data_IF_343132969616
#
_entry.id   IF_343132969616
#
_cell.length_a   1.000
_cell.length_b   1.000
_cell.length_c   1.000
_cell.angle_alpha   90.00
_cell.angle_beta   90.00
_cell.angle_gamma   90.00
#
_symmetry.space_group_name_H-M   'P 1'
#
loop_
_entity.id
_entity.type
_entity.pdbx_description
1 polymer ?
#
# COMPACT_ATOMS: atom_id res chain seq x y z
N UNK A 1 -1.73 -15.91 -2.54
CA UNK A 1 -0.19 -15.63 -2.71
C UNK A 1 0.62 -14.18 -2.51
N UNK A 2 0.08 -12.84 -2.79
CA UNK A 2 0.21 -11.72 -2.29
C UNK A 2 0.04 -11.45 -0.43
N UNK A 3 -1.42 -11.51 -0.63
CA UNK A 3 -2.39 -11.62 1.21
C UNK A 3 -1.06 -12.26 2.31
N UNK A 4 -1.08 -13.71 1.92
CA UNK A 4 0.11 -14.72 2.53
C UNK A 4 1.00 -14.66 3.10
N UNK A 5 1.97 -13.53 1.65
CA UNK A 5 2.80 -13.01 2.18
C UNK A 5 3.65 -11.91 3.04
N UNK A 6 2.12 -11.06 3.12
CA UNK A 6 1.90 -10.26 3.98
C UNK A 6 2.02 -10.20 5.09
N UNK A 7 0.67 -11.54 5.44
CA UNK A 7 0.49 -11.61 6.68
C UNK A 7 1.69 -12.53 7.52
N UNK A 8 2.51 -13.13 7.08
CA UNK A 8 3.49 -14.31 6.82
C UNK A 8 4.61 -12.86 7.61
N UNK A 9 4.98 -12.04 6.96
CA UNK A 9 5.83 -10.66 7.42
C UNK A 9 5.64 -10.08 8.15
N UNK A 10 3.91 -10.30 8.43
CA UNK A 10 3.43 -9.16 9.55
C UNK A 10 3.91 -10.25 11.32
N UNK A 11 3.40 -11.52 10.77
CA UNK A 11 3.31 -12.38 12.12
C UNK A 11 5.17 -12.52 12.23
N UNK A 12 6.10 -12.66 11.25
CA UNK A 12 7.43 -12.54 12.02
C UNK A 12 7.78 -11.25 12.78
N UNK A 13 8.13 -10.19 11.62
CA UNK A 13 7.93 -9.02 12.15
C UNK A 13 7.17 -8.66 13.84
N UNK A 14 5.89 -9.57 13.87
CA UNK A 14 5.57 -8.64 15.29
C UNK A 14 5.93 -9.71 16.78
N UNK A 15 6.85 -11.28 16.17
CA UNK A 15 7.27 -12.33 16.48
C UNK A 15 8.27 -11.56 17.07
N UNK A 16 9.21 -11.08 16.29
CA UNK A 16 10.34 -10.37 16.72
C UNK A 16 10.03 -9.67 17.85
N UNK A 17 9.77 -8.35 17.55
CA UNK A 17 9.20 -7.05 18.35
C UNK A 17 8.54 -7.56 19.60
N UNK A 18 7.95 -8.70 20.34
CA UNK A 18 7.79 -9.67 21.13
C UNK A 18 8.50 -9.90 21.99
N UNK A 19 9.35 -10.38 21.69
CA UNK A 19 10.62 -11.18 21.73
C UNK A 19 11.39 -10.24 22.67
N UNK A 20 11.59 -9.04 21.40
CA UNK A 20 12.37 -7.89 22.02
C UNK A 20 11.90 -6.99 23.09
N UNK A 21 10.57 -6.91 23.30
CA UNK A 21 9.94 -6.25 23.81
C UNK A 21 10.16 -6.84 25.54
N UNK A 22 9.80 -8.37 25.23
CA UNK A 22 10.09 -9.40 26.39
C UNK A 22 11.07 -9.35 27.40
N UNK A 23 12.50 -9.40 26.37
CA UNK A 23 13.72 -9.55 26.93
C UNK A 23 14.11 -7.37 27.40
N UNK A 24 13.59 -6.85 27.29
CA UNK A 24 13.43 -5.35 27.73
C UNK A 24 12.70 -4.96 29.02
N UNK A 25 12.22 -5.81 29.73
CA UNK A 25 11.02 -5.96 31.16
C UNK A 25 10.09 -4.38 30.77
N UNK A 26 9.43 -4.27 29.79
CA UNK A 26 8.07 -3.44 29.81
C UNK A 26 7.48 -4.10 30.05
N UNK A 27 6.61 -3.29 31.64
CA UNK A 27 5.52 -3.45 32.11
C UNK A 27 4.28 -3.82 31.37
N UNK A 28 3.99 -4.10 29.95
CA UNK A 28 3.11 -4.35 29.00
C UNK A 28 3.47 -5.37 28.17
N UNK A 29 2.91 -6.69 28.05
CA UNK A 29 3.09 -7.63 27.32
C UNK A 29 2.63 -7.79 25.50
N UNK A 30 1.80 -6.47 25.60
CA UNK A 30 1.04 -6.05 24.45
C UNK A 30 2.00 -5.11 23.13
N UNK A 31 1.92 -5.34 21.95
CA UNK A 31 2.96 -4.23 21.42
C UNK A 31 2.05 -2.84 21.35
N UNK A 32 3.23 -1.71 21.16
CA UNK A 32 2.67 -0.94 20.95
C UNK A 32 2.23 -0.59 19.86
N UNK A 33 1.09 0.37 19.80
CA UNK A 33 0.21 1.03 18.75
C UNK A 33 1.43 1.06 17.20
N UNK A 34 2.44 1.79 17.64
CA UNK A 34 3.78 2.06 16.83
C UNK A 34 4.03 1.52 16.48
N UNK A 35 4.05 0.11 17.20
CA UNK A 35 5.30 -1.65 17.06
C UNK A 35 4.30 -2.25 15.92
N UNK A 36 2.39 -2.10 16.19
CA UNK A 36 2.05 -2.52 14.99
C UNK A 36 2.05 -2.24 13.91
N UNK A 37 2.41 -0.54 13.66
CA UNK A 37 2.20 0.51 12.52
C UNK A 37 3.50 -0.10 11.96
N UNK A 38 4.93 0.09 12.66
CA UNK A 38 6.53 -0.74 11.91
C UNK A 38 5.83 -1.77 11.11
N UNK A 39 5.40 -3.20 11.64
CA UNK A 39 5.33 -4.06 11.60
C UNK A 39 4.06 -4.35 10.18
N UNK A 40 3.55 -3.65 10.31
CA UNK A 40 2.76 -3.46 8.83
C UNK A 40 3.42 -2.83 7.79
N UNK A 41 4.24 -1.96 7.88
CA UNK A 41 5.24 -1.06 7.35
C UNK A 41 5.95 -2.13 6.57
N UNK A 42 6.48 -3.17 7.38
CA UNK A 42 7.73 -3.52 7.05
C UNK A 42 6.90 -4.80 6.13
N UNK A 43 6.10 -5.37 6.37
CA UNK A 43 5.37 -6.45 5.59
C UNK A 43 5.13 -5.89 4.50
N UNK A 44 4.69 -4.53 4.01
CA UNK A 44 4.31 -3.68 3.41
C UNK A 44 5.76 -3.42 2.00
N UNK A 45 6.63 -3.22 2.89
CA UNK A 45 7.51 -3.07 2.01
C UNK A 45 8.59 -4.58 1.54
N UNK A 46 8.16 -5.36 2.28
CA UNK A 46 8.49 -6.97 1.89
C UNK A 46 7.63 -7.32 0.41
N UNK A 47 6.36 -7.03 0.58
CA UNK A 47 5.79 -7.62 -0.56
C UNK A 47 5.82 -6.93 -2.07
N UNK A 48 6.16 -5.27 -1.46
CA UNK A 48 6.08 -4.25 -2.32
C UNK A 48 7.65 -4.86 -3.35
N UNK A 49 8.70 -4.76 -2.68
CA UNK A 49 9.97 -5.53 -3.48
C UNK A 49 9.69 -6.82 -4.09
N UNK A 50 8.55 -7.73 -3.85
CA UNK A 50 8.75 -9.29 -4.34
C UNK A 50 7.66 -8.95 -5.39
N UNK A 51 6.30 -8.26 -5.15
CA UNK A 51 5.54 -8.13 -5.63
C UNK A 51 5.36 -6.74 -7.01
N UNK A 52 6.62 -5.53 -6.67
CA UNK A 52 6.60 -4.47 -7.49
C UNK A 52 6.84 -4.36 -8.92
N UNK A 53 7.84 -5.47 -9.45
CA UNK A 53 8.04 -5.94 -10.64
C UNK A 53 6.81 -6.13 -11.07
N UNK A 54 6.33 -7.18 -10.76
CA UNK A 54 5.02 -7.93 -11.62
C UNK A 54 3.75 -7.01 -11.81
N UNK A 55 3.91 -5.89 -10.92
CA UNK A 55 2.73 -5.18 -10.91
C UNK A 55 3.04 -4.17 -11.76
N UNK A 56 4.58 -3.33 -11.81
CA UNK A 56 4.97 -2.34 -12.48
C UNK A 56 4.71 -2.97 -14.23
N UNK A 57 4.91 -4.57 -14.62
CA UNK A 57 4.78 -4.98 -16.11
C UNK A 57 2.93 -5.45 -16.20
N UNK A 58 2.34 -4.84 -14.94
CA UNK A 58 1.04 -5.45 -14.98
C UNK A 58 -0.12 -3.99 -15.17
N UNK A 59 0.86 -2.94 -14.73
CA UNK A 59 -0.21 -1.47 -15.07
C UNK A 59 0.78 -1.07 -16.32
N UNK A 60 1.73 -1.56 -16.88
CA UNK A 60 1.53 -0.91 -18.41
C UNK A 60 1.58 -1.70 -19.11
N UNK A 61 0.63 -2.81 -18.92
CA UNK A 61 0.43 -3.77 -20.06
C UNK A 61 -1.33 -3.25 -20.35
N UNK A 62 -1.65 -2.96 -19.32
CA UNK A 62 -3.17 -2.41 -18.85
C UNK A 62 -3.01 -1.13 -19.36
N UNK A 63 -2.42 0.07 -19.04
CA UNK A 63 -2.34 1.48 -19.36
C UNK A 63 -2.16 1.75 -21.37
N UNK A 64 -1.29 0.53 -21.59
CA UNK A 64 -1.13 0.55 -23.06
C UNK A 64 -2.52 0.55 -24.15
N UNK A 65 -1.92 1.39 -24.90
CA UNK A 65 -2.72 1.65 -26.07
C UNK A 65 -3.43 0.52 -27.03
N UNK A 66 -5.05 0.43 -27.19
CA UNK A 66 -5.07 -0.96 -27.38
C UNK A 66 -5.16 -0.84 -29.33
N UNK A 67 -4.87 -2.15 -29.66
CA UNK A 67 -5.11 -1.57 -31.56
C UNK A 67 -3.59 -1.61 -32.68
N UNK A 68 -3.63 -0.83 -33.25
CA UNK A 68 -2.59 -0.56 -33.88
C UNK A 68 -1.46 -0.14 -33.27
N UNK A 69 -1.56 0.87 -32.45
CA UNK A 69 -0.47 1.95 -31.51
C UNK A 69 0.00 0.47 -30.49
N UNK A 70 -0.48 -0.35 -30.45
CA UNK A 70 0.14 -1.39 -29.19
C UNK A 70 1.46 -1.31 -29.20
N UNK A 71 2.19 -1.21 -28.05
CA UNK A 71 3.74 -0.91 -27.57
C UNK A 71 4.55 -1.81 -27.05
N UNK A 72 3.38 -2.81 -26.61
CA UNK A 72 4.34 -4.58 -25.98
C UNK A 72 3.30 -5.95 -26.21
N UNK A 73 3.63 -6.56 -26.58
CA UNK A 73 3.22 -8.14 -27.33
C UNK A 73 2.58 -9.02 -25.86
N UNK A 74 3.06 -8.96 -24.78
CA UNK A 74 3.23 -9.41 -23.65
C UNK A 74 4.07 -8.91 -22.52
N UNK A 75 3.79 -9.55 -21.16
CA UNK A 75 4.68 -9.54 -20.02
C UNK A 75 6.44 -9.51 -20.53
N UNK A 76 6.72 -10.58 -21.24
CA UNK A 76 8.12 -10.83 -21.57
C UNK A 76 8.82 -9.72 -22.70
N UNK A 77 8.11 -9.26 -23.18
CA UNK A 77 8.39 -8.81 -24.66
C UNK A 77 8.24 -6.83 -24.05
N UNK A 78 7.70 -6.84 -22.61
CA UNK A 78 7.65 -5.23 -22.00
C UNK A 78 9.09 -5.14 -21.09
N UNK A 79 9.07 -6.81 -20.31
CA UNK A 79 10.47 -6.71 -19.69
C UNK A 79 11.65 -6.58 -20.89
N UNK A 80 11.27 -6.82 -21.95
CA UNK A 80 12.61 -6.69 -22.37
C UNK A 80 12.93 -5.66 -23.48
N UNK A 81 11.83 -5.01 -23.65
CA UNK A 81 12.03 -3.73 -23.87
C UNK A 81 12.54 -2.67 -23.26
N UNK A 82 11.98 -2.95 -22.29
CA UNK A 82 12.41 -2.05 -20.54
C UNK A 82 13.77 -2.16 -20.53
N UNK A 83 14.27 -3.62 -20.57
CA UNK A 83 15.73 -3.67 -20.29
C UNK A 83 16.70 -2.55 -20.89
N UNK A 84 15.98 -2.93 -22.37
CA UNK A 84 17.13 -2.25 -23.23
C UNK A 84 17.04 -0.52 -23.59
N UNK A 85 15.77 -0.04 -23.55
CA UNK A 85 15.71 1.74 -24.00
C UNK A 85 15.64 2.35 -22.66
N UNK A 86 16.28 1.86 -21.03
CA UNK A 86 16.41 2.81 -20.34
C UNK A 86 17.31 2.30 -19.19
N UNK A 87 17.65 1.14 -19.51
CA UNK A 87 18.14 0.59 -17.79
C UNK A 87 17.02 0.02 -16.81
N UNK A 88 16.71 -1.06 -17.00
CA UNK A 88 15.75 -1.44 -15.94
C UNK A 88 15.92 -0.99 -14.28
N UNK A 89 17.05 -0.39 -13.76
CA UNK A 89 17.00 -0.15 -12.54
C UNK A 89 16.54 1.52 -12.49
N UNK A 90 16.76 2.26 -13.70
CA UNK A 90 16.43 3.66 -13.82
C UNK A 90 14.87 3.98 -13.83
N UNK A 91 14.43 3.24 -15.06
CA UNK A 91 12.88 3.37 -15.27
C UNK A 91 12.49 2.90 -14.73
N UNK A 92 12.54 1.56 -13.66
CA UNK A 92 11.49 0.94 -12.22
C UNK A 92 11.67 1.84 -11.04
N UNK A 93 12.99 1.96 -10.69
CA UNK A 93 13.16 2.82 -9.67
C UNK A 93 12.07 4.22 -9.64
N UNK A 94 12.08 5.58 -10.79
CA UNK A 94 11.33 6.35 -10.59
C UNK A 94 10.11 6.35 -10.09
N UNK A 95 9.19 5.30 -9.81
CA UNK A 95 8.30 5.05 -9.21
C UNK A 95 8.18 4.04 -8.35
N UNK A 96 9.28 2.93 -8.05
CA UNK A 96 9.22 2.05 -7.05
C UNK A 96 9.75 2.40 -5.81
N UNK A 97 10.22 3.37 -5.74
CA UNK A 97 10.13 4.14 -4.07
C UNK A 97 9.25 5.12 -3.92
N UNK A 98 8.16 5.16 -4.31
CA UNK A 98 7.20 5.99 -4.20
C UNK A 98 5.92 4.67 -3.64
N UNK A 99 6.35 3.57 -4.66
CA UNK A 99 5.47 2.51 -4.52
C UNK A 99 5.52 1.45 -3.29
N UNK A 100 6.68 1.84 -2.72
CA UNK A 100 7.46 0.95 -1.60
C UNK A 100 6.53 1.99 -0.55
N UNK A 101 7.08 3.47 -0.19
CA UNK A 101 6.72 4.09 0.71
C UNK A 101 5.06 4.38 0.73
N UNK A 102 4.40 4.58 -0.27
CA UNK A 102 2.74 4.12 -0.25
C UNK A 102 2.48 2.94 0.37
N UNK A 103 2.85 1.37 -0.25
CA UNK A 103 2.51 0.40 0.25
C UNK A 103 2.91 0.10 1.82
N UNK A 104 4.21 0.76 2.37
CA UNK A 104 4.70 1.06 3.88
C UNK A 104 3.82 1.70 4.52
N UNK A 105 3.01 2.93 4.14
CA UNK A 105 2.07 3.58 5.10
C UNK A 105 0.97 2.82 4.69
N UNK A 106 0.45 2.74 3.66
CA UNK A 106 -1.31 1.53 3.48
C UNK A 106 -0.92 0.81 4.66
N UNK A 107 -0.20 -0.71 4.46
CA UNK A 107 0.04 -1.32 5.63
C UNK A 107 -0.03 -1.20 7.01
N UNK A 108 0.89 -0.13 6.99
CA UNK A 108 1.30 -0.06 8.54
C UNK A 108 0.04 0.79 9.05
N UNK A 109 -0.55 1.62 8.19
CA UNK A 109 -2.19 1.97 8.51
C UNK A 109 -3.18 1.33 8.71
N UNK A 110 -3.43 0.23 7.90
CA UNK A 110 -4.11 -0.83 8.24
C UNK A 110 -4.02 -1.93 9.08
N UNK A 111 -3.19 -2.32 9.59
CA UNK A 111 -2.57 -3.61 10.86
C UNK A 111 -3.04 -1.91 11.69
N UNK A 112 -2.75 -1.21 12.16
CA UNK A 112 -2.22 -0.21 13.00
C UNK A 112 -4.06 0.09 13.52
N UNK A 113 -5.09 0.39 12.37
CA UNK A 113 -6.19 0.56 12.68
C UNK A 113 -6.96 -1.03 13.08
N UNK A 114 -6.81 -2.07 12.61
CA UNK A 114 -7.44 -3.40 12.71
C UNK A 114 -6.65 -3.99 14.02
N UNK A 115 -5.47 -3.58 14.67
CA UNK A 115 -5.31 -4.39 15.61
C UNK A 115 -6.14 -3.44 17.15
N UNK A 116 -6.02 -1.95 16.76
CA UNK A 116 -6.77 -1.08 17.46
C UNK A 116 -8.33 -1.36 17.44
N UNK A 117 -8.80 -1.82 16.76
CA UNK A 117 -10.50 -2.13 16.96
C UNK A 117 -10.55 -3.06 17.23
N UNK A 118 -9.99 -4.10 17.25
CA UNK A 118 -9.62 -5.87 17.40
C UNK A 118 -9.87 -5.59 19.01
N UNK A 119 -8.46 -5.04 19.34
CA UNK A 119 -7.99 -4.68 21.05
C UNK A 119 -8.86 -4.20 21.45
N UNK A 120 -9.75 -2.75 21.57
CA UNK A 120 -10.83 -1.96 22.00
C UNK A 120 -11.30 -2.86 21.90
N UNK A 121 -12.34 -3.64 21.09
CA UNK A 121 -13.64 -4.55 21.28
C UNK A 121 -13.72 -5.68 22.36
N UNK A 122 -12.31 -5.75 22.31
CA UNK A 122 -11.96 -7.06 23.23
C UNK A 122 -11.75 -6.61 24.60
N UNK A 123 -11.12 -5.42 24.81
CA UNK A 123 -10.92 -4.77 26.18
C UNK A 123 -12.60 -4.61 26.65
N UNK A 124 -13.41 -3.82 25.73
CA UNK A 124 -14.86 -3.41 26.14
C UNK A 124 -15.85 -4.34 26.68
N UNK A 125 -15.69 -5.90 25.93
CA UNK A 125 -16.57 -6.53 26.03
C UNK A 125 -16.12 -7.86 26.96
N UNK A 126 -14.90 -7.55 27.31
CA UNK A 126 -13.55 -8.21 27.96
C UNK A 126 -14.15 -9.98 27.76
N UNK A 127 -14.18 -10.06 26.27
CA UNK A 127 -13.49 -11.46 25.73
C UNK A 127 -12.15 -11.34 25.21
N UNK A 128 -11.82 -12.91 25.14
CA UNK A 128 -10.76 -13.24 24.31
C UNK A 128 -10.55 -13.05 22.85
N UNK A 129 -9.27 -12.49 21.99
CA UNK A 129 -9.62 -12.05 20.53
C UNK A 129 -10.08 -13.12 19.83
N UNK A 130 -9.73 -14.07 20.17
CA UNK A 130 -10.18 -15.45 19.59
C UNK A 130 -12.17 -15.65 19.64
N UNK A 131 -12.36 -14.85 20.74
CA UNK A 131 -13.98 -14.82 20.84
C UNK A 131 -14.93 -13.79 20.18
N UNK A 132 -14.10 -13.13 19.45
CA UNK A 132 -15.13 -12.14 18.54
C UNK A 132 -15.41 -12.67 16.93
N UNK A 133 -16.72 -12.38 17.27
CA UNK A 133 -17.28 -13.09 15.81
C UNK A 133 -16.59 -12.83 14.53
N UNK A 134 -16.64 -13.83 13.92
CA UNK A 134 -16.00 -13.50 12.17
C UNK A 134 -16.88 -12.17 11.52
N UNK A 135 -17.98 -11.68 11.92
CA UNK A 135 -18.60 -11.07 11.33
C UNK A 135 -17.91 -9.28 11.72
N UNK A 136 -17.77 -9.26 13.16
CA UNK A 136 -16.78 -8.13 13.90
C UNK A 136 -15.71 -8.57 13.17
N UNK A 137 -15.19 -9.41 13.36
CA UNK A 137 -13.77 -8.88 12.23
C UNK A 137 -13.69 -8.67 10.80
N UNK A 138 -14.71 -9.17 10.29
CA UNK A 138 -15.10 -8.31 9.04
C UNK A 138 -14.74 -7.48 9.11
N UNK A 139 -15.78 -6.92 9.80
CA UNK A 139 -16.15 -5.23 9.72
C UNK A 139 -15.04 -4.08 10.17
N UNK A 140 -14.08 -5.09 11.40
CA UNK A 140 -12.87 -4.08 11.57
C UNK A 140 -11.78 -4.20 10.19
N UNK A 141 -11.96 -5.19 9.48
CA UNK A 141 -10.58 -5.44 8.54
C UNK A 141 -10.85 -4.24 7.88
N UNK A 142 -12.64 -4.32 6.86
CA UNK A 142 -13.30 -2.82 6.10
C UNK A 142 -12.81 -1.73 6.45
N UNK A 143 -13.09 -1.41 7.67
CA UNK A 143 -12.78 -0.07 8.12
C UNK A 143 -11.43 0.31 8.30
N UNK A 144 -10.78 -0.82 8.73
CA UNK A 144 -9.27 -0.56 8.46
C UNK A 144 -8.45 -0.06 6.93
N UNK A 145 -9.52 -0.95 5.56
CA UNK A 145 -9.68 -0.64 4.39
C UNK A 145 -9.74 0.79 4.51
N UNK A 146 -10.85 1.42 4.72
CA UNK A 146 -11.32 2.64 4.35
C UNK A 146 -9.84 3.57 4.98
N UNK A 147 -9.63 3.42 6.16
CA UNK A 147 -8.72 4.26 6.75
C UNK A 147 -7.31 4.29 6.00
N UNK A 148 -6.76 2.66 5.27
CA UNK A 148 -6.00 2.71 4.72
C UNK A 148 -6.07 3.62 3.72
N UNK A 149 -7.15 3.88 2.71
CA UNK A 149 -7.25 4.57 1.65
C UNK A 149 -7.26 6.14 2.17
N UNK A 150 -7.88 6.20 2.99
CA UNK A 150 -7.75 7.69 3.25
C UNK A 150 -6.45 8.18 3.47
N UNK A 151 -6.03 7.60 4.61
CA UNK A 151 -4.09 8.13 4.66
C UNK A 151 -3.29 7.62 3.49
N UNK A 152 -3.38 6.67 2.52
CA UNK A 152 -2.29 6.47 1.47
C UNK A 152 -2.98 7.27 0.13
N UNK A 153 -3.71 8.18 -0.05
CA UNK A 153 -4.68 8.91 -1.09
C UNK A 153 -3.83 9.91 -1.67
N UNK A 154 -2.97 10.52 -0.73
CA UNK A 154 -2.48 11.53 -1.34
C UNK A 154 -0.71 11.15 -1.69
N UNK A 155 -0.39 9.57 -1.71
CA UNK A 155 1.33 8.22 -2.08
C UNK A 155 -0.02 7.99 -3.16
N UNK A 156 -1.28 8.30 -3.30
CA UNK A 156 -1.21 7.05 -5.12
C UNK A 156 -1.90 8.49 -5.80
N UNK A 157 -1.76 9.58 -5.49
CA UNK A 157 -2.00 10.77 -6.43
C UNK A 157 -0.40 11.57 -6.96
N UNK A 158 0.06 11.21 -5.90
CA UNK A 158 1.71 11.63 -6.52
C UNK A 158 2.58 10.71 -7.56
N UNK A 159 2.16 9.18 -6.74
CA UNK A 159 2.68 8.23 -7.58
C UNK A 159 1.98 7.98 -8.96
N UNK A 160 1.01 8.09 -9.03
CA UNK A 160 -0.15 8.03 -10.43
C UNK A 160 0.32 9.42 -11.24
N UNK A 161 0.97 10.41 -11.04
CA UNK A 161 1.51 11.66 -11.64
C UNK A 161 2.84 11.50 -12.26
N UNK A 162 3.91 11.10 -11.25
CA UNK A 162 5.07 10.26 -11.60
C UNK A 162 4.95 8.91 -12.58
N UNK A 163 4.23 8.00 -12.32
CA UNK A 163 3.99 7.54 -13.76
C UNK A 163 3.41 7.23 -14.71
N UNK A 164 3.03 8.53 -14.74
CA UNK A 164 2.42 9.33 -15.94
C UNK A 164 3.41 9.90 -16.82
N UNK A 165 3.99 10.34 -16.24
CA UNK A 165 4.68 11.50 -16.45
C UNK A 165 5.71 11.40 -17.62
N UNK A 166 6.30 12.13 -18.63
CA UNK A 166 7.04 12.06 -19.79
C UNK A 166 8.09 11.43 -19.18
N UNK A 167 9.51 10.79 -20.42
CA UNK A 167 10.78 10.51 -20.60
C UNK A 167 11.36 11.76 -20.83
N UNK A 168 12.96 12.13 -20.55
CA UNK A 168 13.87 13.06 -21.18
C UNK A 168 13.00 14.32 -20.76
N UNK A 169 13.24 15.12 -22.19
CA UNK A 169 12.56 16.40 -22.11
C UNK A 169 11.83 17.50 -22.25
N UNK A 170 10.65 16.18 -21.36
CA UNK A 170 9.20 15.83 -21.69
C UNK A 170 8.78 15.89 -20.09
N UNK A 171 10.08 15.34 -19.34
CA UNK A 171 9.67 14.93 -17.69
C UNK A 171 9.50 16.62 -16.80
N UNK A 172 8.30 16.44 -16.36
CA UNK A 172 7.95 17.46 -15.50
C UNK A 172 8.28 17.63 -14.29
N UNK A 173 8.88 16.09 -13.83
CA UNK A 173 8.82 15.94 -12.13
C UNK A 173 10.11 15.06 -12.08
N UNK A 174 11.13 15.50 -11.13
CA UNK A 174 12.47 15.39 -11.00
C UNK A 174 12.81 14.11 -9.92
N UNK A 175 12.00 14.25 -9.07
CA UNK A 175 11.57 13.70 -8.24
C UNK A 175 9.90 13.31 -7.03
N UNK A 176 10.09 12.57 -6.35
CA UNK A 176 8.35 12.42 -5.36
C UNK A 176 8.52 13.90 -4.98
N UNK A 177 9.55 14.16 -4.08
CA UNK A 177 9.29 15.54 -2.95
C UNK A 177 9.26 16.63 -4.24
N UNK A 178 9.51 17.16 -5.68
CA UNK A 178 9.25 17.53 -6.55
C UNK A 178 7.91 17.74 -7.09
N UNK A 179 7.24 15.93 -7.20
CA UNK A 179 5.96 16.23 -8.06
C UNK A 179 5.03 16.45 -6.68
N UNK A 180 5.21 15.95 -5.15
CA UNK A 180 4.22 16.89 -4.11
C UNK A 180 4.49 18.44 -4.40
N UNK A 181 5.53 18.89 -4.23
CA UNK A 181 5.64 20.59 -3.95
C UNK A 181 4.53 21.23 -5.13
N UNK A 182 4.97 20.57 -6.20
CA UNK A 182 4.43 21.02 -7.23
C UNK A 182 3.26 20.88 -7.48
N UNK A 183 2.56 19.58 -6.80
CA UNK A 183 1.37 19.27 -6.95
C UNK A 183 0.75 20.16 -5.72
N UNK A 184 0.98 20.99 -4.64
CA UNK A 184 0.82 21.35 -3.63
C UNK A 184 0.86 23.04 -4.13
N UNK A 185 2.22 23.40 -4.94
CA UNK A 185 1.85 24.78 -5.46
C UNK A 185 0.86 25.08 -6.57
N UNK A 186 0.80 23.98 -7.17
CA UNK A 186 0.05 24.48 -8.59
C UNK A 186 -1.46 23.73 -8.14
N UNK A 187 -1.95 22.90 -7.33
CA UNK A 187 -3.27 22.19 -7.54
C UNK A 187 -3.69 23.00 -5.66
N UNK A 188 -3.03 23.07 -4.63
CA UNK A 188 -2.88 22.67 -3.22
C UNK A 188 -3.33 21.82 -2.45
N UNK A 189 -4.17 21.74 -1.50
CA UNK A 189 -4.24 20.42 -0.68
C UNK A 189 -5.51 19.62 -1.07
N UNK A 190 -6.53 19.83 -2.43
CA UNK A 190 -7.25 19.44 -2.51
C UNK A 190 -6.49 18.70 -3.98
N UNK A 191 -5.95 19.08 -4.91
CA UNK A 191 -4.91 18.25 -6.01
C UNK A 191 -4.44 16.90 -5.11
N UNK A 192 -4.23 16.65 -4.24
CA UNK A 192 -4.04 15.86 -3.07
C UNK A 192 -5.38 14.21 -2.99
N UNK A 193 -6.42 15.41 -3.52
CA UNK A 193 -7.74 14.41 -2.91
C UNK A 193 -8.59 13.96 -4.15
N UNK A 194 -8.13 14.83 -5.58
CA UNK A 194 -8.76 14.71 -6.70
C UNK A 194 -8.62 12.93 -7.09
N UNK A 195 -10.10 12.44 -6.98
CA UNK A 195 -10.84 10.69 -7.68
C UNK A 195 -10.42 10.38 -6.28
N UNK A 196 -11.23 10.70 -5.14
CA UNK A 196 -11.22 9.79 -4.18
C UNK A 196 -12.45 9.54 -3.75
N UNK A 197 -13.35 10.11 -4.51
CA UNK A 197 -14.72 9.85 -4.78
C UNK A 197 -15.23 8.32 -5.40
N UNK A 198 -14.31 8.31 -6.45
CA UNK A 198 -14.61 6.78 -7.38
C UNK A 198 -13.71 5.59 -6.69
N UNK A 199 -12.61 6.02 -5.55
CA UNK A 199 -11.55 5.43 -5.13
C UNK A 199 -12.36 4.33 -4.00
N UNK A 200 -13.12 5.32 -2.95
CA UNK A 200 -14.33 4.92 -1.76
C UNK A 200 -15.48 4.27 -2.75
N UNK A 201 -15.77 4.95 -3.69
CA UNK A 201 -17.17 4.14 -4.07
C UNK A 201 -16.71 2.71 -4.83
N UNK A 202 -15.18 2.33 -5.16
CA UNK A 202 -14.85 0.79 -5.53
C UNK A 202 -14.44 0.25 -4.09
N UNK A 203 -13.40 1.06 -3.11
CA UNK A 203 -13.27 0.20 -1.82
C UNK A 203 -14.81 -0.23 -1.47
N UNK A 204 -15.94 0.38 -1.33
CA UNK A 204 -17.39 0.05 -0.33
C UNK A 204 -18.00 -1.14 -1.11
N UNK A 205 -17.59 -2.00 -2.04
CA UNK A 205 -18.13 -2.87 -2.22
C UNK A 205 -17.12 -3.78 -1.96
N UNK A 206 -15.89 -3.98 -1.83
CA UNK A 206 -14.59 -4.99 -1.67
C UNK A 206 -14.86 -4.92 0.03
N UNK A 207 -14.93 -3.71 0.18
CA UNK A 207 -15.23 -3.70 2.18
C UNK A 207 -17.25 -4.49 2.65
N UNK A 208 -17.83 -4.45 1.18
CA UNK A 208 -19.18 -4.77 1.73
C UNK A 208 -19.14 -6.50 1.15
N UNK A 209 -18.68 -6.79 0.47
CA UNK A 209 -18.53 -8.09 0.01
C UNK A 209 -17.22 -9.08 0.86
N UNK A 210 -16.33 -8.40 1.71
CA UNK A 210 -16.09 -9.10 2.99
C UNK A 210 -16.75 -9.38 4.42
N UNK A 211 -17.93 -8.16 3.97
CA UNK A 211 -19.10 -8.42 4.99
C UNK A 211 -20.03 -9.43 4.90
N UNK A 212 -20.80 -9.60 3.38
CA UNK A 212 -21.68 -10.74 3.07
C UNK A 212 -20.70 -12.49 2.86
N UNK A 213 -19.89 -12.93 2.83
CA UNK A 213 -19.58 -14.07 3.34
C UNK A 213 -19.02 -14.33 4.83
#
# INVERSE_FOLDING_TARGET
MKVSIQFGAFHEARRRLETYNTHRKAIRQDLSYGQYYLAGAFAGVTNSVISGPIEHVRIRLQTQPHGAARLYNGPIDCIRKLSIHQGILRGLYRGEVVTVLREAQAYGVWFLTFEYLMNSDARRNKVERKDIPSWKVATYGGLAGEALWLWSYPFDVVKSKMQSDGFGGNQKFSSMRDCFSQTFRNEGLRGFWKGIGPTLLRAMPVSAGTFAV
#
